data_IF_055569252928
#
_entry.id   IF_055569252928
#
_cell.length_a   1.000
_cell.length_b   1.000
_cell.length_c   1.000
_cell.angle_alpha   90.00
_cell.angle_beta   90.00
_cell.angle_gamma   90.00
#
_symmetry.space_group_name_H-M   'P 1'
#
loop_
_entity.id
_entity.type
_entity.pdbx_description
1 polymer ?
#
# COMPACT_ATOMS: atom_id res chain seq x y z
N UNK A 1 -9.58 -3.47 -1.02
CA UNK A 1 -8.18 -3.05 -2.43
C UNK A 1 -9.27 -2.36 -3.00
N UNK A 2 -8.32 -0.68 -2.86
CA UNK A 2 -8.66 0.18 -3.74
C UNK A 2 -7.12 0.31 -4.25
N UNK A 3 -7.43 0.60 -6.19
CA UNK A 3 -6.57 1.47 -6.96
C UNK A 3 -6.74 3.12 -6.50
N UNK A 4 -5.79 3.29 -5.78
CA UNK A 4 -5.79 4.25 -5.75
C UNK A 4 -5.08 5.50 -6.92
N UNK A 5 -6.13 6.59 -7.34
CA UNK A 5 -5.54 7.39 -8.50
C UNK A 5 -4.90 8.06 -7.78
N UNK A 6 -4.25 9.03 -9.03
CA UNK A 6 -3.28 10.11 -8.39
C UNK A 6 -4.46 11.40 -8.43
N UNK A 7 -3.92 12.23 -7.44
CA UNK A 7 -4.71 13.46 -7.11
C UNK A 7 -5.68 13.70 -6.08
N UNK A 8 -5.89 12.51 -5.53
CA UNK A 8 -6.81 12.09 -4.20
C UNK A 8 -5.99 11.95 -2.98
N UNK A 9 -6.19 12.71 -1.74
CA UNK A 9 -5.14 12.26 -0.40
C UNK A 9 -5.68 10.55 0.34
N UNK A 10 -4.75 10.54 0.29
CA UNK A 10 -4.70 9.29 1.65
C UNK A 10 -4.95 9.99 2.85
N UNK A 11 -6.31 10.27 2.97
CA UNK A 11 -6.86 10.47 4.18
C UNK A 11 -8.27 10.32 4.97
N UNK A 12 -8.56 10.15 5.70
CA UNK A 12 -10.09 9.33 6.18
C UNK A 12 -11.31 10.49 6.16
N UNK A 13 -10.62 12.24 6.19
CA UNK A 13 -11.52 13.39 5.55
C UNK A 13 -10.44 14.83 5.49
N UNK A 14 -10.62 15.47 4.82
CA UNK A 14 -10.19 16.35 4.63
C UNK A 14 -11.24 17.98 4.14
N UNK A 15 -11.07 18.94 4.65
CA UNK A 15 -11.87 19.78 4.00
C UNK A 15 -11.86 20.57 2.54
N UNK A 16 -11.09 20.11 2.35
CA UNK A 16 -10.46 21.14 0.72
C UNK A 16 -10.40 19.86 -0.16
N UNK A 17 -9.93 18.91 -0.20
CA UNK A 17 -9.42 17.97 -0.80
C UNK A 17 -10.21 16.69 -0.78
N UNK A 18 -10.90 16.10 -2.23
CA UNK A 18 -11.32 14.33 -2.06
C UNK A 18 -9.93 14.01 -1.22
N UNK A 19 -10.63 12.72 -0.74
CA UNK A 19 -9.65 11.48 -0.74
C UNK A 19 -10.31 10.19 -0.20
N UNK A 20 -9.36 9.21 -0.16
CA UNK A 20 -9.81 7.85 -0.75
C UNK A 20 -11.25 7.21 -0.05
N UNK A 21 -11.62 7.71 0.80
CA UNK A 21 -13.14 7.38 1.51
C UNK A 21 -14.02 7.99 0.74
N UNK A 22 -13.79 9.18 -0.53
CA UNK A 22 -14.63 9.88 -0.83
C UNK A 22 -14.92 8.93 -2.44
N UNK A 23 -14.15 8.27 -2.35
CA UNK A 23 -14.03 6.80 -3.62
C UNK A 23 -14.97 5.99 -3.33
N UNK A 24 -15.50 5.79 -2.30
CA UNK A 24 -16.01 4.84 -1.43
C UNK A 24 -17.68 4.85 -1.72
N UNK A 25 -18.80 3.86 -1.70
CA UNK A 25 -20.00 4.01 -1.69
C UNK A 25 -20.37 4.58 0.11
N UNK A 26 -21.49 5.46 0.58
CA UNK A 26 -21.68 5.80 1.65
C UNK A 26 -21.78 5.15 2.33
N UNK A 27 -22.49 3.59 2.17
CA UNK A 27 -22.61 2.48 3.10
C UNK A 27 -20.88 2.14 3.39
N UNK A 28 -19.98 2.24 2.96
CA UNK A 28 -18.27 1.82 3.53
C UNK A 28 -17.78 2.85 4.09
N UNK A 29 -18.18 4.11 3.77
CA UNK A 29 -17.49 5.09 4.25
C UNK A 29 -18.13 4.90 5.91
N UNK A 30 -19.19 4.69 6.21
CA UNK A 30 -19.89 4.60 7.60
C UNK A 30 -19.05 3.78 8.45
N UNK A 31 -18.23 2.58 7.75
CA UNK A 31 -17.67 1.52 8.53
C UNK A 31 -16.54 1.48 9.24
N UNK A 32 -16.21 3.42 9.24
CA UNK A 32 -14.81 3.13 9.95
C UNK A 32 -13.50 3.02 9.88
N UNK A 33 -13.80 2.90 8.13
CA UNK A 33 -12.28 2.55 7.33
C UNK A 33 -10.94 3.36 7.57
N UNK A 34 -9.88 2.97 7.98
CA UNK A 34 -8.83 3.57 7.50
C UNK A 34 -7.90 2.92 6.70
N UNK A 35 -6.74 3.76 5.57
CA UNK A 35 -5.96 3.58 5.12
C UNK A 35 -4.67 2.65 5.86
N UNK A 36 -4.44 2.10 5.63
CA UNK A 36 -3.25 0.66 5.60
C UNK A 36 -1.65 1.34 5.38
N UNK A 37 -1.68 2.54 6.04
CA UNK A 37 -0.29 3.50 5.60
C UNK A 37 -0.84 4.78 4.41
N UNK A 38 -0.02 5.32 3.52
CA UNK A 38 -0.02 6.55 3.01
C UNK A 38 0.19 6.30 1.86
N UNK A 39 -0.18 6.92 0.58
CA UNK A 39 0.70 7.08 -0.77
C UNK A 39 0.28 8.46 -0.87
N UNK A 40 1.36 9.09 -1.68
CA UNK A 40 1.46 10.29 -1.69
C UNK A 40 0.16 10.64 -3.17
N UNK A 41 -0.44 12.04 -2.61
CA UNK A 41 -1.38 12.73 -3.66
C UNK A 41 -1.14 12.48 -5.14
N UNK A 42 -0.21 12.03 -5.81
CA UNK A 42 -0.05 11.88 -6.78
C UNK A 42 0.37 10.51 -7.03
N UNK A 43 0.82 10.06 -6.08
CA UNK A 43 1.16 8.88 -6.49
C UNK A 43 -0.41 7.56 -6.28
N UNK A 44 -0.08 6.57 -7.15
CA UNK A 44 -1.06 5.57 -7.54
C UNK A 44 -1.06 4.11 -7.17
N UNK A 45 -1.81 3.28 -6.98
CA UNK A 45 -1.92 2.24 -7.14
C UNK A 45 -2.33 1.31 -5.81
N UNK A 46 -1.96 0.26 -5.24
CA UNK A 46 -2.84 -0.19 -4.48
C UNK A 46 -2.68 -0.04 -3.37
N UNK A 47 -3.73 0.10 -2.75
CA UNK A 47 -4.03 0.79 -1.32
C UNK A 47 -5.48 -0.04 -0.66
N UNK A 48 -4.77 -0.56 0.34
CA UNK A 48 -5.97 -1.33 1.56
C UNK A 48 -6.22 -0.60 2.58
N UNK A 49 -7.47 -0.63 2.71
CA UNK A 49 -8.42 0.14 3.58
C UNK A 49 -9.24 -0.78 4.49
N UNK A 50 -9.02 -0.73 5.87
CA UNK A 50 -9.70 -1.76 6.74
C UNK A 50 -9.85 -0.78 7.80
N UNK A 51 -10.99 -1.47 8.93
CA UNK A 51 -11.28 -0.82 10.15
C UNK A 51 -10.45 -1.99 11.29
N UNK A 52 -9.74 -2.72 11.07
CA UNK A 52 -8.89 -3.86 12.04
C UNK A 52 -7.44 -2.82 12.04
N UNK A 53 -7.74 -2.62 13.07
CA UNK A 53 -6.21 -2.16 13.74
C UNK A 53 -5.02 -2.67 14.13
N UNK A 54 -5.49 -4.06 14.65
CA UNK A 54 -4.10 -4.65 14.86
C UNK A 54 -3.22 -5.14 13.44
N UNK A 55 -4.50 -5.68 12.19
CA UNK A 55 -3.62 -5.83 10.87
C UNK A 55 -2.70 -4.75 10.61
N UNK A 56 -3.56 -3.21 10.41
CA UNK A 56 -2.87 -2.36 10.17
C UNK A 56 -1.31 -2.00 10.56
N UNK A 57 -1.18 -2.25 12.17
CA UNK A 57 -0.37 -1.42 12.69
C UNK A 57 0.95 -2.92 12.56
N UNK A 58 0.62 -4.54 12.41
CA UNK A 58 1.04 -5.21 11.74
C UNK A 58 1.85 -4.78 10.61
N UNK A 59 1.00 -5.06 9.67
CA UNK A 59 1.55 -4.52 8.31
C UNK A 59 2.51 -3.17 7.98
N UNK A 60 2.19 -2.08 8.53
CA UNK A 60 3.09 -1.17 8.68
C UNK A 60 4.24 -0.97 9.38
N UNK A 61 4.97 -1.78 10.17
CA UNK A 61 5.40 -2.46 11.02
C UNK A 61 6.84 -2.65 10.42
N UNK A 62 7.98 -2.16 10.12
CA UNK A 62 9.13 -2.47 9.47
C UNK A 62 9.81 -3.59 10.48
N UNK A 63 9.21 -4.02 11.60
CA UNK A 63 9.51 -5.69 12.31
C UNK A 63 8.93 -6.88 11.24
N UNK A 64 7.93 -6.55 10.70
CA UNK A 64 6.73 -7.22 10.03
C UNK A 64 7.91 -7.32 8.14
N UNK A 65 8.61 -6.69 7.82
CA UNK A 65 9.14 -6.80 6.78
C UNK A 65 8.21 -6.92 5.44
N UNK A 66 6.93 -6.50 5.28
CA UNK A 66 6.05 -6.84 4.79
C UNK A 66 6.41 -5.71 3.14
N UNK A 67 7.05 -6.37 2.17
CA UNK A 67 7.39 -5.98 1.08
C UNK A 67 6.51 -4.57 0.44
N UNK A 68 6.72 -3.88 0.08
CA UNK A 68 6.10 -2.69 -1.02
C UNK A 68 6.67 -2.72 -2.23
N UNK A 69 5.91 -3.44 -3.07
CA UNK A 69 6.48 -3.16 -4.54
C UNK A 69 6.18 -2.02 -5.42
N UNK A 70 6.73 -1.23 -6.26
CA UNK A 70 6.86 0.06 -6.63
C UNK A 70 7.33 0.16 -8.09
N UNK A 71 6.04 0.46 -8.60
CA UNK A 71 6.91 0.59 -10.39
C UNK A 71 6.93 2.34 -10.21
N UNK A 72 8.11 3.03 -11.12
CA UNK A 72 8.44 3.59 -11.12
C UNK A 72 9.04 4.72 -12.67
N UNK A 73 8.70 5.48 -13.52
CA UNK A 73 9.49 5.96 -14.51
C UNK A 73 10.34 7.08 -13.39
N UNK A 74 11.51 7.43 -14.00
CA UNK A 74 12.09 8.72 -13.96
C UNK A 74 12.98 9.39 -14.47
N UNK A 75 12.94 10.39 -14.43
CA UNK A 75 14.11 11.07 -15.00
C UNK A 75 15.57 10.53 -15.38
N UNK A 76 16.02 9.68 -16.48
CA UNK A 76 17.19 9.15 -16.54
C UNK A 76 17.10 7.69 -16.06
N UNK A 77 18.12 6.79 -15.81
CA UNK A 77 18.34 5.43 -15.63
C UNK A 77 18.90 5.15 -14.42
N UNK A 78 18.66 4.54 -13.09
CA UNK A 78 19.38 4.12 -12.54
C UNK A 78 20.15 3.09 -12.90
N UNK A 79 21.45 3.06 -12.18
CA UNK A 79 23.06 2.46 -12.44
C UNK A 79 22.65 1.48 -11.26
N UNK A 80 23.30 -0.21 -12.07
CA UNK A 80 23.84 -1.34 -11.24
C UNK A 80 24.25 -0.76 -10.03
N UNK A 81 25.19 0.33 -9.98
CA UNK A 81 25.58 0.62 -8.64
C UNK A 81 24.89 1.10 -7.80
N UNK A 82 23.83 2.17 -7.72
CA UNK A 82 22.78 2.84 -7.26
C UNK A 82 22.03 1.71 -6.95
N UNK A 83 21.77 0.26 -7.15
CA UNK A 83 20.92 -0.81 -7.17
C UNK A 83 21.89 -1.69 -6.04
N UNK A 84 22.76 -1.89 -6.21
CA UNK A 84 23.79 -2.04 -5.07
C UNK A 84 24.14 -1.51 -3.61
N UNK A 85 24.12 0.18 -4.35
CA UNK A 85 23.72 1.19 -2.96
C UNK A 85 23.03 1.01 -1.97
N UNK A 86 21.33 0.93 -2.80
CA UNK A 86 19.81 0.87 -2.03
C UNK A 86 19.90 -0.87 -1.45
N UNK A 87 20.61 -1.66 -1.92
CA UNK A 87 20.60 -3.26 -0.92
C UNK A 87 21.31 -2.90 0.00
N UNK A 88 22.18 -2.32 0.43
CA UNK A 88 22.94 -1.99 1.62
C UNK A 88 22.30 -0.91 2.44
N UNK A 89 21.10 -0.05 1.62
CA UNK A 89 20.27 1.04 3.11
C UNK A 89 21.28 2.45 2.48
N UNK A 90 20.72 3.20 2.57
CA UNK A 90 21.05 4.94 2.22
C UNK A 90 20.91 5.96 3.90
N UNK A 91 21.71 6.70 3.81
CA UNK A 91 21.46 7.72 4.72
C UNK A 91 21.26 9.41 3.53
N UNK A 92 19.98 9.60 3.60
CA UNK A 92 19.81 10.77 2.56
C UNK A 92 19.84 11.97 3.37
N UNK A 93 20.16 13.00 2.11
CA UNK A 93 20.98 14.36 2.48
C UNK A 93 20.34 15.39 4.49
N UNK A 94 19.08 14.84 4.46
CA UNK A 94 18.21 15.16 5.74
C UNK A 94 18.83 14.18 7.12
N UNK A 95 19.64 13.40 6.89
CA UNK A 95 19.90 12.50 7.58
C UNK A 95 19.09 11.14 8.27
N UNK A 96 17.85 11.50 7.29
CA UNK A 96 16.86 9.69 7.04
C UNK A 96 17.67 8.57 6.81
N UNK A 97 17.82 7.71 8.07
CA UNK A 97 18.29 6.14 7.58
C UNK A 97 17.26 5.60 6.59
N UNK A 98 17.48 5.42 5.72
CA UNK A 98 16.65 3.93 5.16
C UNK A 98 16.47 2.35 4.95
N UNK A 99 16.08 2.01 5.22
CA UNK A 99 16.79 0.50 5.16
C UNK A 99 16.97 -0.04 4.06
N UNK A 100 17.42 -1.62 3.79
CA UNK A 100 18.08 -1.93 2.43
C UNK A 100 17.00 -2.22 1.32
N UNK A 101 16.83 -1.83 0.14
CA UNK A 101 15.89 -1.13 -0.75
C UNK A 101 16.02 -2.05 -2.27
N UNK A 102 15.38 -3.12 -2.45
CA UNK A 102 16.07 -3.51 -4.00
C UNK A 102 15.22 -2.89 -5.04
N UNK A 103 16.49 -2.73 -5.99
CA UNK A 103 16.17 -2.10 -7.39
C UNK A 103 16.34 -2.76 -8.63
N UNK A 104 15.10 -2.77 -9.37
CA UNK A 104 15.45 -4.07 -10.18
C UNK A 104 15.02 -2.94 -11.13
N UNK A 105 16.14 -2.49 -12.62
CA UNK A 105 16.15 -1.81 -13.80
C UNK A 105 15.53 -2.85 -14.75
N UNK A 106 14.29 -2.20 -15.11
CA UNK A 106 13.11 -3.00 -16.14
C UNK A 106 13.07 -2.41 -17.48
N UNK A 107 13.88 -1.22 -17.72
CA UNK A 107 14.35 -0.64 -18.82
C UNK A 107 14.61 1.20 -19.00
N UNK A 108 15.00 1.78 -19.72
CA UNK A 108 15.10 2.83 -19.74
C UNK A 108 13.96 3.59 -19.23
N UNK A 109 14.54 4.57 -18.04
CA UNK A 109 13.65 5.44 -17.02
C UNK A 109 12.87 4.40 -16.40
N UNK A 110 12.68 3.09 -16.16
CA UNK A 110 11.67 2.28 -15.81
C UNK A 110 12.35 1.13 -14.65
N UNK A 111 11.78 1.13 -13.48
CA UNK A 111 11.95 0.58 -12.24
C UNK A 111 11.13 -0.07 -11.44
N UNK A 112 11.60 -1.12 -10.90
CA UNK A 112 10.76 -1.52 -9.48
C UNK A 112 11.83 -1.42 -8.38
N UNK A 113 11.18 -0.94 -7.68
CA UNK A 113 12.03 -0.48 -6.17
C UNK A 113 10.62 -1.15 -5.46
N UNK A 114 11.45 -1.92 -4.33
CA UNK A 114 10.71 -2.67 -3.39
C UNK A 114 11.18 -2.17 -1.90
N UNK A 115 10.02 -1.82 -1.05
CA UNK A 115 10.85 -1.19 -0.15
C UNK A 115 10.13 -2.03 1.24
N UNK A 116 10.54 -2.45 2.85
CA UNK A 116 10.07 -2.99 4.00
C UNK A 116 9.59 -1.98 4.59
N UNK A 117 9.85 -0.50 4.67
CA UNK A 117 9.25 0.46 5.56
C UNK A 117 8.57 1.61 4.71
N UNK A 118 7.77 2.60 5.04
CA UNK A 118 7.37 3.54 4.52
C UNK A 118 7.41 5.02 5.08
N UNK A 119 8.43 5.45 4.82
CA UNK A 119 9.47 6.91 5.36
C UNK A 119 8.24 7.95 4.08
N UNK A 120 8.50 9.15 5.32
CA UNK A 120 7.80 10.35 3.89
C UNK A 120 8.73 10.62 2.48
N UNK A 121 8.05 10.12 1.85
CA UNK A 121 8.36 10.55 0.22
C UNK A 121 9.39 9.24 -0.18
N UNK A 122 9.33 7.89 0.56
CA UNK A 122 10.97 7.16 0.41
C UNK A 122 11.34 6.94 -1.02
N UNK A 123 10.38 6.45 -1.36
CA UNK A 123 10.34 5.84 -3.22
C UNK A 123 10.91 7.11 -4.04
N UNK A 124 10.52 7.89 -3.87
CA UNK A 124 11.00 9.50 -4.43
C UNK A 124 12.11 10.02 -3.98
N UNK A 125 12.75 9.87 -3.03
CA UNK A 125 13.65 10.17 -2.43
C UNK A 125 14.82 9.55 -2.27
N UNK A 126 14.81 7.99 -2.51
CA UNK A 126 15.58 6.97 -2.90
C UNK A 126 16.50 7.20 -4.22
N UNK A 127 15.14 7.40 -5.34
CA UNK A 127 15.39 7.76 -6.71
C UNK A 127 15.96 8.80 -7.16
N UNK A 128 15.75 9.97 -6.26
CA UNK A 128 16.36 11.43 -6.11
C UNK A 128 18.23 11.08 -6.24
N UNK A 129 18.01 10.42 -4.80
CA UNK A 129 19.32 10.14 -3.93
C UNK A 129 20.48 9.82 -5.21
N UNK A 130 19.93 8.48 -6.57
CA UNK A 130 20.52 7.87 -7.16
C UNK A 130 20.52 8.85 -8.69
N UNK A 131 20.28 10.70 -9.00
CA UNK A 131 20.09 11.18 -8.95
C UNK A 131 18.91 11.08 -10.64
N UNK A 132 18.06 10.23 -10.30
CA UNK A 132 17.08 10.17 -11.21
C UNK A 132 15.41 9.68 -10.88
N UNK A 133 15.28 11.19 -10.76
CA UNK A 133 14.01 11.80 -9.74
C UNK A 133 12.51 11.15 -10.51
N UNK A 134 11.42 10.72 -9.72
CA UNK A 134 10.27 10.15 -10.18
C UNK A 134 9.38 11.35 -11.14
N UNK A 135 9.07 10.43 -12.01
CA UNK A 135 8.21 11.65 -12.95
C UNK A 135 6.79 10.64 -12.70
N UNK A 136 6.80 9.18 -12.18
CA UNK A 136 5.61 8.42 -11.95
C UNK A 136 5.90 7.43 -11.32
N UNK A 137 4.75 7.52 -10.18
CA UNK A 137 4.87 6.30 -9.43
C UNK A 137 3.48 5.65 -8.64
N UNK A 138 3.69 4.18 -9.03
CA UNK A 138 3.01 3.75 -8.62
C UNK A 138 2.96 2.39 -7.84
N UNK A 139 1.82 1.84 -7.03
CA UNK A 139 2.28 0.63 -6.11
C UNK A 139 1.66 -0.55 -6.54
N UNK A 140 2.39 -1.35 -6.61
CA UNK A 140 2.01 -2.41 -7.19
C UNK A 140 1.69 -4.05 -6.56
N UNK A 141 2.00 -4.16 -5.43
CA UNK A 141 1.95 -4.88 -4.20
C UNK A 141 2.10 -4.36 -2.63
N UNK A 142 1.56 -4.94 -2.15
CA UNK A 142 1.75 -5.35 -0.45
C UNK A 142 1.60 -5.90 0.18
N UNK A 143 2.58 -7.20 0.59
CA UNK A 143 3.04 -7.98 1.12
C UNK A 143 2.47 -9.14 -0.01
N UNK A 144 1.49 -10.28 0.12
CA UNK A 144 0.75 -10.95 -0.67
C UNK A 144 0.09 -10.11 -2.27
N UNK A 145 -0.51 -9.00 -1.64
CA UNK A 145 -1.31 -8.08 -2.43
C UNK A 145 -1.00 -7.73 -3.63
N UNK A 146 -1.54 -8.13 -4.65
CA UNK A 146 -1.06 -7.63 -6.10
C UNK A 146 -2.43 -7.13 -6.45
N UNK A 147 -1.87 -5.65 -7.03
CA UNK A 147 -2.88 -4.86 -7.87
C UNK A 147 -2.95 -5.61 -9.16
N UNK A 148 -4.11 -6.14 -9.43
CA UNK A 148 -4.66 -6.92 -11.00
C UNK A 148 -4.87 -5.79 -12.22
N UNK A 149 -4.97 -5.99 -13.41
CA UNK A 149 -5.34 -4.83 -14.13
C UNK A 149 -6.67 -5.11 -14.35
N UNK A 150 -7.61 -5.99 -13.58
CA UNK A 150 -8.91 -6.35 -13.59
C UNK A 150 -9.46 -4.50 -12.32
N UNK A 151 -8.53 -3.89 -11.57
CA UNK A 151 -9.16 -2.70 -10.84
C UNK A 151 -8.49 -1.81 -11.60
N UNK A 152 -9.46 -0.81 -11.84
CA UNK A 152 -8.91 0.27 -12.66
C UNK A 152 -8.62 1.79 -11.61
N UNK A 153 -8.21 2.51 -11.97
CA UNK A 153 -7.79 3.51 -11.14
C UNK A 153 -8.78 4.27 -10.70
N UNK A 154 -9.40 4.60 -9.29
CA UNK A 154 -10.52 4.77 -8.63
C UNK A 154 -11.36 3.70 -8.21
N UNK A 155 -11.21 2.71 -8.56
CA UNK A 155 -12.46 1.47 -8.67
C UNK A 155 -11.40 0.42 -7.24
N UNK A 156 -12.08 -0.47 -6.19
CA UNK A 156 -12.09 -0.79 -5.50
C UNK A 156 -12.62 -2.14 -5.65
N UNK A 157 -12.75 -3.15 -4.53
CA UNK A 157 -13.04 -4.29 -4.51
C UNK A 157 -12.67 -4.93 -2.83
N UNK A 158 -13.71 -5.76 -2.58
CA UNK A 158 -13.59 -6.53 -1.57
C UNK A 158 -12.11 -7.50 -1.31
N UNK A 159 -11.23 -7.71 -0.63
CA UNK A 159 -10.41 -9.26 -0.31
C UNK A 159 -11.74 -10.45 -0.53
N UNK A 160 -10.85 -11.71 -0.75
CA UNK A 160 -11.41 -12.98 -0.69
C UNK A 160 -10.85 -13.26 0.57
N UNK A 161 -11.45 -14.27 0.73
CA UNK A 161 -10.89 -14.76 2.23
C UNK A 161 -9.45 -15.58 2.54
N UNK A 162 -9.13 -15.65 1.06
CA UNK A 162 -7.52 -16.11 0.91
C UNK A 162 -6.26 -14.85 0.74
N UNK A 163 -6.97 -14.09 0.49
CA UNK A 163 -6.07 -12.83 0.34
C UNK A 163 -5.84 -12.20 1.69
N UNK A 164 -7.18 -12.17 2.85
CA UNK A 164 -7.14 -11.77 3.77
C UNK A 164 -6.23 -13.12 4.77
N UNK A 165 -6.87 -13.96 4.87
CA UNK A 165 -5.95 -15.31 5.49
C UNK A 165 -4.24 -15.09 5.00
N UNK A 166 -3.88 -15.23 3.82
CA UNK A 166 -2.24 -14.36 3.37
C UNK A 166 -1.88 -13.23 4.15
N UNK A 167 -2.39 -11.78 4.09
CA UNK A 167 -2.64 -11.11 4.66
C UNK A 167 -2.01 -11.47 6.71
N UNK A 168 -3.00 -12.05 6.72
CA UNK A 168 -2.87 -12.34 8.22
C UNK A 168 -1.48 -13.10 8.90
N UNK A 169 -1.15 -14.28 7.64
CA UNK A 169 -0.12 -15.13 7.99
C UNK A 169 1.11 -14.37 7.59
N UNK A 170 1.08 -13.70 6.57
CA UNK A 170 2.28 -12.65 6.33
C UNK A 170 3.01 -11.57 7.29
N UNK A 171 1.84 -11.43 7.96
CA UNK A 171 2.09 -10.81 9.60
C UNK A 171 2.09 -11.52 11.22
N UNK A 172 2.27 -12.95 10.92
CA UNK A 172 2.26 -13.76 12.42
C UNK A 172 0.82 -13.79 12.89
N UNK A 173 -0.17 -13.04 12.35
CA UNK A 173 -1.46 -13.15 13.02
C UNK A 173 -2.17 -14.53 12.17
N UNK A 174 -1.89 -15.01 13.46
CA UNK A 174 -2.93 -16.93 13.14
C UNK A 174 -3.94 -16.92 13.42
N UNK A 175 -4.90 -17.32 12.54
CA UNK A 175 -6.61 -17.74 12.56
C UNK A 175 -7.11 -17.84 14.17
N UNK A 176 -6.37 -18.48 15.31
CA UNK A 176 -6.67 -18.16 16.63
C UNK A 176 -7.00 -17.52 17.00
N UNK A 177 -6.41 -16.20 16.22
CA UNK A 177 -6.15 -14.69 17.38
C UNK A 177 -8.06 -13.71 16.63
N UNK A 178 -8.41 -14.22 15.94
CA UNK A 178 -9.60 -13.83 15.27
C UNK A 178 -10.24 -14.04 15.74
N UNK A 179 -10.76 -15.44 16.47
CA UNK A 179 -11.36 -15.86 17.25
C UNK A 179 -12.30 -14.79 18.31
N UNK A 180 -11.11 -14.20 19.03
CA UNK A 180 -11.58 -13.16 20.16
C UNK A 180 -12.51 -11.83 19.57
N UNK A 181 -12.33 -11.41 18.26
CA UNK A 181 -12.70 -10.23 17.88
C UNK A 181 -14.27 -10.65 16.56
N UNK A 182 -14.37 -11.46 16.65
CA UNK A 182 -15.71 -12.24 15.78
C UNK A 182 -17.12 -12.28 16.32
N UNK A 183 -17.24 -11.82 17.41
CA UNK A 183 -18.52 -11.70 17.93
C UNK A 183 -19.17 -10.57 17.27
N UNK A 184 -18.61 -9.22 16.13
CA UNK A 184 -19.48 -8.53 15.72
C UNK A 184 -19.69 -8.83 14.53
N UNK A 185 -18.42 -9.59 13.63
CA UNK A 185 -18.71 -9.63 12.20
C UNK A 185 -19.55 -11.08 11.78
N UNK A 186 -20.41 -11.36 12.68
CA UNK A 186 -20.88 -12.91 12.13
C UNK A 186 -21.85 -12.80 12.79
N UNK A 187 -22.93 -11.83 12.13
CA UNK A 187 -24.34 -11.44 12.88
C UNK A 187 -25.20 -11.15 11.54
N UNK A 188 -24.11 -10.37 10.48
CA UNK A 188 -24.73 -9.64 9.32
C UNK A 188 -25.18 -10.65 8.26
N UNK A 189 -24.47 -11.78 8.25
CA UNK A 189 -24.75 -12.70 6.80
C UNK A 189 -26.31 -13.59 7.33
N UNK A 190 -26.81 -13.37 7.85
CA UNK A 190 -27.93 -14.03 8.25
C UNK A 190 -29.61 -13.40 7.83
N UNK A 191 -29.69 -13.26 6.99
CA UNK A 191 -31.07 -12.75 7.25
C UNK A 191 -31.41 -13.11 5.20
N UNK A 192 -31.95 -14.62 4.72
CA UNK A 192 -32.69 -14.38 3.84
C UNK A 192 -33.49 -13.13 3.25
N UNK A 193 -33.84 -12.92 1.64
CA UNK A 193 -34.11 -11.80 1.53
C UNK A 193 -35.57 -12.78 1.09
N UNK A 194 -36.48 -12.22 1.37
CA UNK A 194 -37.88 -12.81 1.33
C UNK A 194 -38.20 -12.02 -0.06
N UNK A 195 -38.94 -12.93 -1.09
CA UNK A 195 -39.25 -12.86 -1.94
C UNK A 195 -40.31 -12.31 -1.87
N UNK A 196 -41.36 -11.36 -3.43
CA UNK A 196 -42.29 -10.44 -2.72
C UNK A 196 -43.11 -12.06 -3.21
#
# INVERSE_FOLDING_TARGET
MLHKPAGVLTATEDSRQRTVLDLLPPELRKRGLSPVGRLDKDTEGLLLLTNDGALTHRLLSPKSHVDKVYYARTEGTPTEADAARLAQGITLADGLRCLPAELKICGQGQVLLTLREGKFHQAKRMLAFCGTPVVYLKRLSMGPLRLGEDLRPGEFRHLTQEEIDKLQQAVGLVAADCQKNDNNFCKIHKKPLANP
#
